data_IF_088472534242
#
_entry.id   IF_088472534242
#
_cell.length_a   1.000
_cell.length_b   1.000
_cell.length_c   1.000
_cell.angle_alpha   90.00
_cell.angle_beta   90.00
_cell.angle_gamma   90.00
#
_symmetry.space_group_name_H-M   'P 1'
#
loop_
_entity.id
_entity.type
_entity.pdbx_description
1 polymer ?
#
# COMPACT_ATOMS: atom_id res chain seq x y z
N UNK A 1 15.64 1.83 7.71
CA UNK A 1 14.30 2.28 8.48
C UNK A 1 12.78 1.97 8.79
N UNK A 2 13.23 0.65 8.34
CA UNK A 2 12.70 -0.17 8.25
C UNK A 2 11.91 -0.48 9.97
N UNK A 3 12.47 -0.49 11.51
CA UNK A 3 11.83 -0.15 12.38
C UNK A 3 11.26 -0.04 12.64
N UNK A 4 11.30 1.95 12.18
CA UNK A 4 10.37 2.88 12.31
C UNK A 4 9.17 2.92 11.49
N UNK A 5 9.69 2.16 10.43
CA UNK A 5 7.95 2.17 9.19
C UNK A 5 6.88 0.80 10.29
N UNK A 6 7.75 -0.27 10.81
CA UNK A 6 7.37 -0.90 11.58
C UNK A 6 6.39 -0.52 12.85
N UNK A 7 6.67 0.04 13.47
CA UNK A 7 6.26 0.93 14.74
C UNK A 7 5.18 2.14 14.02
N UNK A 8 5.25 2.70 12.91
CA UNK A 8 4.12 3.48 12.53
C UNK A 8 2.77 2.82 11.86
N UNK A 9 2.98 1.63 11.22
CA UNK A 9 2.06 0.44 10.56
C UNK A 9 1.40 -0.26 12.03
N UNK A 10 2.28 -0.63 13.13
CA UNK A 10 1.54 -0.85 14.17
C UNK A 10 0.62 0.04 15.23
N UNK A 11 0.87 0.98 14.97
CA UNK A 11 0.11 2.42 15.83
C UNK A 11 -0.96 2.74 14.77
N UNK A 12 -1.22 2.18 13.18
CA UNK A 12 -2.02 2.79 12.53
C UNK A 12 -3.15 1.83 12.65
N UNK A 13 -2.60 0.39 12.72
CA UNK A 13 -3.54 -0.59 13.10
C UNK A 13 -4.35 -0.60 13.94
N UNK A 14 -3.75 -0.08 15.30
CA UNK A 14 -4.50 0.07 16.34
C UNK A 14 -5.52 1.11 16.07
N UNK A 15 -5.09 2.11 15.56
CA UNK A 15 -5.89 3.41 15.36
C UNK A 15 -7.23 3.17 14.03
N UNK A 16 -6.87 2.10 13.36
CA UNK A 16 -7.59 1.97 12.19
C UNK A 16 -7.93 0.24 12.79
N UNK A 17 -8.31 -0.28 13.88
CA UNK A 17 -8.80 -1.18 14.43
C UNK A 17 -8.72 -2.61 13.38
N UNK A 18 -7.96 -2.75 12.92
CA UNK A 18 -7.04 -3.95 11.80
C UNK A 18 -7.41 -5.35 12.87
N UNK A 19 -8.05 -5.92 11.64
CA UNK A 19 -8.01 -7.76 12.20
C UNK A 19 -6.21 -8.26 13.19
N UNK A 20 -6.79 -9.32 14.15
CA UNK A 20 -5.61 -9.23 14.67
C UNK A 20 -5.02 -10.09 13.84
N UNK A 21 -5.56 -10.70 12.79
CA UNK A 21 -4.66 -11.54 11.91
C UNK A 21 -3.96 -11.03 10.93
N UNK A 22 -3.77 -9.85 10.76
CA UNK A 22 -3.22 -8.48 9.63
C UNK A 22 -1.65 -8.70 10.05
N UNK A 23 -1.32 -8.68 8.72
CA UNK A 23 0.54 -8.70 9.05
C UNK A 23 1.05 -7.60 7.96
N UNK A 24 2.34 -7.09 8.88
CA UNK A 24 2.80 -5.96 8.54
C UNK A 24 4.20 -6.54 7.66
N UNK A 25 4.06 -6.03 6.22
CA UNK A 25 5.61 -6.47 5.53
C UNK A 25 5.90 -4.85 5.11
N UNK A 26 7.70 -4.67 5.50
CA UNK A 26 8.13 -3.72 4.78
C UNK A 26 9.58 -4.06 3.90
N UNK A 27 9.11 -3.75 2.96
CA UNK A 27 10.35 -3.93 2.15
C UNK A 27 11.01 -3.06 1.69
N UNK A 28 12.55 -3.12 1.89
CA UNK A 28 13.66 -1.83 1.06
C UNK A 28 14.50 -2.21 -0.09
N UNK A 29 14.02 -1.11 -0.50
CA UNK A 29 14.80 -1.67 -2.24
C UNK A 29 14.06 -0.03 -3.01
N UNK A 30 14.34 -0.65 -4.33
CA UNK A 30 13.52 0.33 -5.25
C UNK A 30 12.70 -0.47 -5.38
N UNK A 31 11.36 0.39 -5.81
CA UNK A 31 9.34 0.15 -5.76
C UNK A 31 9.31 -1.18 -6.86
N UNK A 32 9.78 -0.50 -7.74
CA UNK A 32 9.64 -1.57 -9.13
C UNK A 32 10.22 -3.21 -8.34
N UNK A 33 11.18 -3.05 -7.85
CA UNK A 33 11.50 -4.55 -7.32
C UNK A 33 11.05 -5.18 -6.62
N UNK A 34 10.85 -4.81 -5.47
CA UNK A 34 10.58 -5.01 -4.19
C UNK A 34 9.32 -5.49 -4.42
N UNK A 35 8.20 -4.57 -5.35
CA UNK A 35 7.03 -5.06 -5.80
C UNK A 35 6.87 -6.16 -6.37
N UNK A 36 7.82 -6.96 -6.84
CA UNK A 36 7.46 -8.10 -7.38
C UNK A 36 7.64 -9.36 -6.70
N UNK A 37 8.56 -8.63 -5.16
CA UNK A 37 8.78 -9.84 -4.06
C UNK A 37 7.42 -9.77 -2.93
N UNK A 38 6.22 -8.41 -3.24
CA UNK A 38 5.68 -8.47 -2.09
C UNK A 38 4.69 -9.61 -2.06
N UNK A 39 4.13 -9.95 -0.83
CA UNK A 39 3.59 -11.17 -0.86
C UNK A 39 2.04 -11.01 -1.50
N UNK A 40 1.48 -12.05 -2.09
CA UNK A 40 0.60 -12.27 -3.13
C UNK A 40 -0.63 -11.39 -2.41
N UNK A 41 -1.17 -11.01 -3.73
CA UNK A 41 -2.87 -10.22 -2.55
C UNK A 41 -3.61 -10.45 -4.15
N UNK A 42 -4.63 -10.69 -3.45
CA UNK A 42 -6.10 -11.07 -4.74
C UNK A 42 -6.47 -9.42 -5.23
N UNK A 43 -6.43 -8.39 -4.58
CA UNK A 43 -6.72 -6.93 -4.74
C UNK A 43 -5.55 -6.04 -3.91
N UNK A 44 -4.81 -5.32 -4.85
CA UNK A 44 -3.74 -4.58 -4.20
C UNK A 44 -5.06 -3.33 -4.34
N UNK A 45 -4.47 -2.47 -3.12
CA UNK A 45 -5.24 -0.93 -3.01
C UNK A 45 -3.64 0.07 -3.12
N UNK A 46 -3.75 0.94 -3.91
CA UNK A 46 -2.68 1.94 -3.90
C UNK A 46 -3.43 3.27 -3.60
N UNK A 47 -2.84 4.45 -3.28
CA UNK A 47 -3.03 5.88 -3.38
C UNK A 47 -2.87 6.37 -4.49
N UNK A 48 -3.51 7.25 -5.46
CA UNK A 48 -3.09 7.97 -6.35
C UNK A 48 -2.67 9.20 -5.96
N UNK A 49 -1.57 9.77 -6.40
CA UNK A 49 -1.05 10.44 -6.31
C UNK A 49 -1.73 11.99 -7.09
N UNK A 50 -1.30 13.13 -6.66
CA UNK A 50 -1.95 14.51 -7.13
C UNK A 50 -1.64 14.60 -8.54
N UNK A 51 -0.49 14.50 -8.74
CA UNK A 51 -0.33 13.92 -10.94
C UNK A 51 -0.06 12.82 -10.94
N UNK A 52 -1.00 12.39 -12.01
CA UNK A 52 -1.02 10.92 -12.07
C UNK A 52 0.01 10.07 -13.47
N UNK A 53 0.35 9.14 -12.88
CA UNK A 53 0.96 8.19 -13.37
C UNK A 53 0.69 7.35 -13.97
N UNK A 54 0.34 7.28 -15.17
CA UNK A 54 -0.59 6.26 -15.93
C UNK A 54 0.27 5.08 -16.38
N UNK A 55 1.72 5.53 -16.57
CA UNK A 55 2.84 4.45 -16.66
C UNK A 55 2.39 3.83 -15.75
N UNK A 56 2.79 4.17 -14.34
CA UNK A 56 2.69 3.11 -12.81
C UNK A 56 1.33 2.46 -12.83
N UNK A 57 0.15 3.26 -13.24
CA UNK A 57 -1.34 2.56 -13.04
C UNK A 57 -0.82 1.33 -13.96
N UNK A 58 -0.59 1.55 -15.37
CA UNK A 58 -0.92 0.24 -16.27
C UNK A 58 0.44 -1.05 -16.08
N UNK A 59 1.49 -0.94 -15.13
CA UNK A 59 2.73 -1.38 -15.23
C UNK A 59 2.73 -2.57 -13.76
N UNK A 60 1.92 -1.87 -12.95
CA UNK A 60 1.87 -1.93 -11.20
C UNK A 60 1.40 -3.92 -11.48
N UNK A 61 -0.31 -3.48 -11.90
CA UNK A 61 -0.91 -4.89 -11.84
C UNK A 61 -0.13 -6.35 -12.78
N UNK A 62 0.29 -5.58 -13.69
CA UNK A 62 1.40 -6.79 -14.15
C UNK A 62 2.57 -7.33 -13.67
N UNK A 63 3.00 -6.07 -12.57
CA UNK A 63 4.03 -6.56 -11.91
C UNK A 63 3.50 -7.63 -10.49
N UNK A 64 2.69 -7.24 -10.07
CA UNK A 64 1.81 -8.06 -8.42
C UNK A 64 0.92 -9.06 -9.61
N UNK A 65 0.59 -9.01 -10.45
CA UNK A 65 -0.05 -10.41 -10.98
C UNK A 65 -1.34 -10.56 -10.53
N UNK A 66 -1.71 -9.29 -10.48
CA UNK A 66 -3.13 -9.66 -9.70
C UNK A 66 -4.20 -8.54 -9.72
N UNK A 67 -5.94 -7.70 -9.26
CA UNK A 67 -6.20 -7.17 -9.41
C UNK A 67 -5.49 -5.82 -8.75
N UNK A 68 -5.98 -4.21 -9.25
CA UNK A 68 -5.06 -3.35 -8.60
C UNK A 68 -6.62 -2.28 -8.35
N UNK A 69 -6.85 -1.59 -7.38
CA UNK A 69 -7.82 -0.93 -7.50
C UNK A 69 -7.04 0.47 -6.81
N UNK A 70 -7.22 1.57 -7.22
CA UNK A 70 -6.84 2.60 -6.81
C UNK A 70 -7.45 4.17 -6.68
N UNK A 71 -7.38 4.76 -5.08
CA UNK A 71 -7.80 5.92 -4.57
C UNK A 71 -7.60 6.87 -4.95
N UNK A 72 -8.61 7.67 -4.85
CA UNK A 72 -8.18 9.51 -4.97
C UNK A 72 -9.03 10.09 -3.79
N UNK A 73 -7.93 10.71 -3.08
CA UNK A 73 -8.53 11.40 -1.85
C UNK A 73 -8.88 13.00 -2.60
N UNK A 74 -10.11 13.29 -1.81
CA UNK A 74 -10.41 14.47 -2.04
C UNK A 74 -9.94 15.78 -0.66
N UNK A 75 -9.59 14.85 0.17
CA UNK A 75 -8.76 15.91 0.87
C UNK A 75 -10.08 16.14 1.81
N UNK A 76 -10.92 16.05 2.15
CA UNK A 76 -12.02 16.21 3.15
C UNK A 76 -12.37 15.00 4.27
N UNK A 77 -11.52 13.97 3.97
CA UNK A 77 -12.01 12.93 3.88
C UNK A 77 -10.67 11.86 5.81
N UNK A 78 -11.63 11.65 6.85
CA UNK A 78 -10.63 11.48 7.85
C UNK A 78 -10.63 9.79 8.20
N UNK A 79 -9.56 9.30 7.75
CA UNK A 79 -9.93 7.71 7.85
C UNK A 79 -9.55 7.27 9.10
N UNK A 80 -9.07 7.85 10.02
CA UNK A 80 -8.15 7.69 11.16
C UNK A 80 -8.92 9.09 12.67
N UNK A 81 -10.17 8.69 12.91
CA UNK A 81 -11.48 9.12 13.74
C UNK A 81 -10.62 9.10 15.19
#
# INVERSE_FOLDING_TARGET
EKRQANRFLERLSDQARLPSMTEFYVLEGEFKQVTETAPRADINIFGLASQLSFDFMRSVPQQVRSSCLFIGDSGQESALV
#
